data_IF_069084747736
#
_entry.id   IF_069084747736
#
_cell.length_a   1.000
_cell.length_b   1.000
_cell.length_c   1.000
_cell.angle_alpha   90.00
_cell.angle_beta   90.00
_cell.angle_gamma   90.00
#
_symmetry.space_group_name_H-M   'P 1'
#
loop_
_entity.id
_entity.type
_entity.pdbx_description
1 polymer ?
#
# COMPACT_ATOMS: atom_id res chain seq x y z
N UNK A 1 39.11 -13.23 -37.38
CA UNK A 1 37.60 -13.03 -37.33
C UNK A 1 37.80 -13.09 -35.66
N UNK A 2 37.51 -11.91 -34.87
CA UNK A 2 37.35 -11.43 -33.50
C UNK A 2 35.70 -11.86 -33.64
N UNK A 3 35.34 -12.39 -32.93
CA UNK A 3 34.30 -12.98 -32.41
C UNK A 3 33.58 -11.69 -30.87
N UNK A 4 33.13 -10.88 -31.29
CA UNK A 4 32.69 -10.16 -30.19
C UNK A 4 31.83 -11.28 -29.41
N UNK A 5 31.89 -11.07 -27.66
CA UNK A 5 30.74 -11.58 -27.45
C UNK A 5 30.19 -10.61 -26.64
N UNK A 6 29.00 -10.31 -27.29
CA UNK A 6 27.96 -9.21 -26.66
C UNK A 6 27.48 -10.22 -25.17
N UNK A 7 28.30 -9.95 -24.33
CA UNK A 7 27.36 -10.42 -22.96
C UNK A 7 26.30 -9.23 -22.36
N UNK A 8 25.11 -10.12 -22.70
CA UNK A 8 23.75 -9.34 -22.36
C UNK A 8 23.62 -9.56 -21.06
N UNK A 9 24.43 -7.73 -20.24
CA UNK A 9 23.75 -7.42 -19.21
C UNK A 9 22.48 -7.35 -18.86
N UNK A 10 22.01 -8.42 -17.75
CA UNK A 10 20.84 -8.34 -17.87
C UNK A 10 20.85 -7.11 -16.54
N UNK A 11 20.03 -6.15 -16.64
CA UNK A 11 20.26 -5.19 -15.48
C UNK A 11 19.32 -5.97 -14.29
N UNK A 12 19.44 -6.05 -13.34
CA UNK A 12 18.61 -6.27 -11.84
C UNK A 12 17.43 -5.48 -12.14
N UNK A 13 16.27 -6.06 -12.18
CA UNK A 13 15.10 -5.97 -12.51
C UNK A 13 14.84 -5.73 -11.12
N UNK A 14 14.30 -4.16 -10.56
CA UNK A 14 14.29 -3.33 -9.42
C UNK A 14 12.63 -4.47 -8.99
N UNK A 15 13.07 -4.61 -8.21
CA UNK A 15 11.95 -5.61 -6.90
C UNK A 15 12.01 -5.21 -5.54
N UNK A 16 11.03 -4.05 -5.16
CA UNK A 16 10.14 -3.18 -4.20
C UNK A 16 9.60 -4.75 -3.04
N UNK A 17 10.08 -5.04 -2.19
CA UNK A 17 9.25 -5.85 -1.37
C UNK A 17 9.61 -5.26 0.39
N UNK A 18 9.02 -5.87 1.40
CA UNK A 18 9.49 -5.39 2.75
C UNK A 18 11.11 -6.16 2.94
N UNK A 19 11.42 -5.43 3.97
CA UNK A 19 13.16 -5.32 3.85
C UNK A 19 13.01 -5.93 5.47
N UNK A 20 13.99 -6.84 6.04
CA UNK A 20 14.34 -7.31 7.54
C UNK A 20 14.54 -6.46 8.52
N UNK A 21 13.85 -5.80 9.75
CA UNK A 21 13.92 -5.17 10.58
C UNK A 21 13.73 -3.41 9.65
N UNK A 22 12.71 -3.35 8.77
CA UNK A 22 12.60 -2.04 8.20
C UNK A 22 11.96 -1.21 9.30
N UNK A 23 12.59 -0.28 9.68
CA UNK A 23 12.07 0.93 10.48
C UNK A 23 11.32 2.04 9.64
N UNK A 24 11.37 2.42 8.02
CA UNK A 24 10.83 3.20 7.20
C UNK A 24 9.64 2.68 6.45
N UNK A 25 9.38 3.31 5.44
CA UNK A 25 8.50 2.98 4.65
C UNK A 25 9.19 2.34 3.90
N UNK A 26 8.59 1.02 2.60
CA UNK A 26 9.12 0.59 1.27
C UNK A 26 9.26 2.18 0.15
N UNK A 27 10.67 2.23 -0.46
CA UNK A 27 11.26 2.91 -0.95
C UNK A 27 9.93 3.42 -2.18
N UNK A 28 9.58 4.83 -2.18
CA UNK A 28 8.56 5.63 -2.71
C UNK A 28 8.90 4.93 -4.21
N UNK A 29 7.62 4.73 -5.13
CA UNK A 29 7.41 4.53 -6.53
C UNK A 29 6.56 4.97 -7.41
N UNK A 30 5.83 5.59 -6.81
CA UNK A 30 4.71 6.99 -7.25
C UNK A 30 4.91 8.35 -6.52
N UNK A 31 4.36 9.01 -7.07
CA UNK A 31 4.14 10.64 -6.79
C UNK A 31 3.34 10.51 -4.59
N UNK A 32 2.26 10.12 -5.00
CA UNK A 32 1.57 10.23 -4.02
C UNK A 32 2.35 9.30 -2.42
N UNK A 33 3.05 7.93 -2.73
CA UNK A 33 4.01 7.64 -1.94
C UNK A 33 4.96 8.59 -1.63
N UNK A 34 5.85 9.28 -2.29
CA UNK A 34 6.86 10.52 -2.05
C UNK A 34 5.79 11.25 -1.11
N UNK A 35 4.57 11.81 -1.35
CA UNK A 35 3.73 12.71 -0.47
C UNK A 35 3.50 12.34 0.40
N UNK A 36 3.19 10.90 0.88
CA UNK A 36 2.55 9.98 2.39
C UNK A 36 4.03 10.05 3.09
N UNK A 37 5.05 9.81 2.44
CA UNK A 37 6.81 10.05 3.13
C UNK A 37 7.36 11.15 3.78
N UNK A 38 6.98 12.14 2.79
CA UNK A 38 7.47 13.11 3.50
C UNK A 38 6.38 13.98 4.57
N UNK A 39 5.15 14.00 4.18
CA UNK A 39 4.63 14.46 5.48
C UNK A 39 4.44 13.43 6.63
N UNK A 40 5.07 11.92 6.62
CA UNK A 40 5.34 11.48 7.89
C UNK A 40 6.58 11.83 8.26
N UNK A 41 7.42 11.71 7.52
CA UNK A 41 9.17 11.97 8.11
C UNK A 41 9.50 13.42 8.11
N UNK A 42 8.99 14.60 7.70
CA UNK A 42 9.40 15.78 7.78
C UNK A 42 8.21 16.73 8.95
N UNK A 43 7.11 16.08 9.33
CA UNK A 43 5.92 16.61 9.95
C UNK A 43 5.41 15.67 11.08
N UNK A 44 4.90 14.31 10.50
CA UNK A 44 4.19 13.70 11.92
C UNK A 44 5.38 13.07 12.81
N UNK A 45 6.29 12.43 12.11
CA UNK A 45 7.29 12.08 12.80
C UNK A 45 8.14 13.09 14.29
N UNK A 46 8.47 14.18 13.74
CA UNK A 46 9.29 14.75 14.41
C UNK A 46 8.01 15.14 15.80
N UNK A 47 6.72 15.56 15.24
CA UNK A 47 6.11 15.91 15.70
C UNK A 47 5.41 15.28 17.41
N UNK A 48 5.73 13.52 16.83
CA UNK A 48 5.05 12.38 17.84
C UNK A 48 6.50 12.24 18.91
N UNK A 49 7.41 12.30 17.90
CA UNK A 49 8.66 12.04 19.00
C UNK A 49 8.90 13.33 20.07
N UNK A 50 8.50 14.65 19.64
CA UNK A 50 8.64 15.75 20.26
C UNK A 50 7.85 15.20 21.74
N UNK A 51 6.50 15.13 21.48
CA UNK A 51 5.41 15.18 22.55
C UNK A 51 5.90 13.75 22.95
N UNK A 52 6.15 12.74 22.50
CA UNK A 52 6.30 11.59 23.47
C UNK A 52 7.85 11.96 24.59
N UNK A 53 9.19 12.57 23.58
CA UNK A 53 9.89 13.25 24.63
C UNK A 53 9.61 14.04 26.03
N UNK A 54 8.86 15.05 25.35
CA UNK A 54 8.05 15.60 26.31
C UNK A 54 7.20 15.31 27.65
N UNK A 55 6.21 14.69 27.14
CA UNK A 55 6.15 13.58 28.44
C UNK A 55 6.86 12.64 29.06
N UNK A 56 7.66 12.07 28.85
CA UNK A 56 8.62 11.36 28.92
C UNK A 56 9.49 12.60 30.05
N UNK A 57 9.88 13.40 29.69
CA UNK A 57 10.56 14.44 30.68
C UNK A 57 9.57 14.62 31.90
N UNK A 58 8.25 15.06 31.59
CA UNK A 58 8.02 15.28 32.55
C UNK A 58 7.04 14.23 33.60
N UNK A 59 7.24 12.96 32.46
CA UNK A 59 7.07 12.12 33.96
C UNK A 59 8.52 11.52 34.80
N UNK A 60 9.70 11.92 34.48
CA UNK A 60 10.67 11.43 35.05
C UNK A 60 11.45 12.91 35.73
N UNK A 61 10.93 14.11 35.74
CA UNK A 61 10.82 15.12 35.94
C UNK A 61 9.88 14.86 37.91
N UNK A 62 8.48 14.44 37.40
CA UNK A 62 7.69 14.64 38.85
C UNK A 62 8.30 13.33 39.43
N UNK A 63 8.76 12.04 39.10
CA UNK A 63 9.15 11.08 39.49
C UNK A 63 10.86 11.55 40.92
N UNK A 64 11.39 11.89 40.07
CA UNK A 64 12.49 12.70 41.00
C UNK A 64 12.13 13.88 41.64
N UNK A 65 11.50 15.11 41.53
CA UNK A 65 10.78 16.53 41.99
C UNK A 65 10.21 16.11 42.92
N UNK A 66 8.91 15.44 42.84
CA UNK A 66 7.87 15.11 43.89
C UNK A 66 8.12 14.02 44.60
N UNK A 67 9.19 13.33 44.92
CA UNK A 67 9.00 12.15 45.59
C UNK A 67 8.72 12.80 47.37
N UNK A 68 8.23 11.77 48.30
CA UNK A 68 8.33 11.90 49.60
C UNK A 68 9.46 12.27 50.20
N UNK A 69 10.58 11.90 50.08
CA UNK A 69 11.49 12.71 50.48
C UNK A 69 11.77 13.77 50.36
N UNK A 70 11.29 14.42 49.00
CA UNK A 70 12.16 15.86 48.76
C UNK A 70 10.90 16.15 48.42
N UNK A 71 9.22 15.72 48.92
CA UNK A 71 8.15 16.68 49.14
C UNK A 71 7.04 16.19 50.11
N UNK A 72 7.67 16.63 51.33
CA UNK A 72 6.98 15.99 52.71
C UNK A 72 5.72 16.60 52.62
N UNK A 73 5.49 17.60 52.27
CA UNK A 73 4.24 18.84 52.51
C UNK A 73 3.88 18.89 50.66
N UNK A 74 3.31 17.90 49.87
CA UNK A 74 2.56 18.56 48.80
C UNK A 74 1.66 19.35 48.87
N UNK A 75 1.65 20.19 47.52
CA UNK A 75 0.63 21.24 47.27
C UNK A 75 -0.87 20.33 46.94
N UNK A 76 -1.80 21.12 48.12
CA UNK A 76 -3.24 21.09 47.53
C UNK A 76 -4.02 21.44 46.23
N UNK A 77 -2.83 22.23 45.46
CA UNK A 77 -3.57 22.55 44.38
C UNK A 77 -3.97 22.04 43.47
N UNK A 78 -5.56 21.83 43.03
CA UNK A 78 -5.49 20.80 41.85
C UNK A 78 -6.63 21.31 40.67
N UNK A 79 -6.20 23.00 40.65
CA UNK A 79 -6.28 23.18 39.12
C UNK A 79 -5.39 24.71 38.68
N UNK A 80 -5.10 24.36 37.60
CA UNK A 80 -4.36 25.88 37.14
C UNK A 80 -5.13 26.18 35.44
N UNK A 81 -6.43 27.16 35.60
CA UNK A 81 -6.66 27.34 34.00
C UNK A 81 -6.14 27.88 33.50
N UNK A 82 -4.35 28.83 33.85
CA UNK A 82 -4.00 28.77 32.51
C UNK A 82 -3.65 27.57 31.58
N UNK A 83 -2.64 26.65 32.90
CA UNK A 83 -2.82 25.35 32.60
C UNK A 83 -3.53 24.46 31.11
N UNK A 84 -4.53 24.40 31.44
CA UNK A 84 -5.75 23.90 31.18
C UNK A 84 -6.10 24.85 29.68
N UNK A 85 -6.04 26.07 29.76
CA UNK A 85 -6.06 26.81 28.63
C UNK A 85 -4.95 26.25 27.27
N UNK A 86 -3.86 26.09 27.61
CA UNK A 86 -2.75 26.10 27.00
C UNK A 86 -2.75 24.30 26.43
N UNK A 87 -2.96 23.63 27.39
CA UNK A 87 -3.21 22.17 26.99
C UNK A 87 -4.25 21.77 26.33
N UNK A 88 -4.76 22.45 25.96
CA UNK A 88 -6.04 21.93 25.13
C UNK A 88 -5.77 23.24 23.30
N UNK A 89 -5.48 23.87 23.97
CA UNK A 89 -5.19 25.08 22.22
C UNK A 89 -4.02 24.77 21.77
N UNK A 90 -2.75 24.17 22.61
CA UNK A 90 -1.51 23.73 21.87
C UNK A 90 -1.65 22.25 21.01
N UNK A 91 -2.57 21.54 21.15
CA UNK A 91 -2.90 20.01 20.37
C UNK A 91 -3.53 20.37 19.59
N UNK A 92 -5.05 21.20 19.50
CA UNK A 92 -5.49 21.69 18.45
C UNK A 92 -5.09 22.69 17.52
N UNK A 93 -4.00 23.48 17.92
CA UNK A 93 -2.88 24.34 16.88
C UNK A 93 -2.38 23.05 15.89
N UNK A 94 -1.47 22.20 16.63
CA UNK A 94 -1.17 21.04 16.07
C UNK A 94 -1.60 20.46 15.14
N UNK A 95 -2.97 19.97 15.53
CA UNK A 95 -3.89 19.65 14.61
C UNK A 95 -3.92 20.44 13.27
N UNK A 96 -4.47 21.47 13.41
CA UNK A 96 -4.80 22.32 12.17
C UNK A 96 -3.59 22.34 11.79
N UNK A 97 -2.22 22.49 12.09
CA UNK A 97 -1.48 23.10 11.35
C UNK A 97 -1.02 21.33 9.94
N UNK A 98 -1.25 20.06 10.95
CA UNK A 98 -1.18 19.09 10.08
C UNK A 98 -2.18 18.22 8.71
N UNK A 99 -3.31 19.08 9.43
CA UNK A 99 -4.38 19.16 8.88
C UNK A 99 -4.20 19.78 7.18
N UNK A 100 -3.44 20.68 6.80
CA UNK A 100 -3.14 21.41 5.46
C UNK A 100 -2.67 20.35 4.57
N UNK A 101 -1.53 19.89 4.79
CA UNK A 101 -0.77 18.84 4.01
C UNK A 101 -1.18 17.50 3.87
N UNK A 102 -2.13 16.93 4.88
CA UNK A 102 -2.09 15.54 5.11
C UNK A 102 -3.74 15.77 3.99
N UNK A 103 -4.94 16.82 4.25
CA UNK A 103 -5.79 16.53 3.29
C UNK A 103 -5.50 16.75 1.73
N UNK A 104 -4.37 17.14 1.73
CA UNK A 104 -3.58 17.57 0.26
C UNK A 104 -3.11 16.56 -0.01
N UNK A 105 -2.70 15.24 0.88
CA UNK A 105 -2.30 13.91 0.27
C UNK A 105 -3.69 13.20 0.09
N UNK A 106 -4.65 13.65 0.33
CA UNK A 106 -5.98 12.57 1.35
C UNK A 106 -6.60 13.12 -0.25
N UNK A 107 -6.93 14.20 -0.65
CA UNK A 107 -7.70 14.42 -1.53
C UNK A 107 -6.99 14.18 -3.37
N UNK A 108 -5.76 14.46 -3.18
CA UNK A 108 -5.25 13.77 -4.05
C UNK A 108 -5.13 12.24 -4.36
N UNK A 109 -5.19 11.25 -3.60
CA UNK A 109 -5.70 9.96 -3.33
C UNK A 109 -7.19 10.03 -4.01
N UNK A 110 -7.98 10.43 -3.18
CA UNK A 110 -9.26 10.73 -4.24
C UNK A 110 -9.64 11.44 -5.89
N UNK A 111 -8.96 11.74 -5.64
CA UNK A 111 -9.20 12.44 -7.06
C UNK A 111 -8.42 11.73 -8.49
N UNK A 112 -9.29 10.63 -9.38
CA UNK A 112 -8.43 10.01 -9.80
C UNK A 112 -8.41 11.01 -11.17
N UNK A 113 -7.36 10.91 -11.79
CA UNK A 113 -7.28 11.47 -13.69
C UNK A 113 -7.42 10.65 -14.42
N UNK A 114 -7.60 11.34 -15.69
CA UNK A 114 -7.81 10.01 -17.09
C UNK A 114 -7.07 9.27 -17.36
N UNK A 115 -7.87 7.37 -16.38
CA UNK A 115 -6.88 6.55 -16.58
C UNK A 115 -6.17 6.20 -18.30
N UNK A 116 -5.13 5.95 -18.45
CA UNK A 116 -4.58 5.06 -19.24
C UNK A 116 -4.68 3.64 -19.30
N UNK A 117 -5.00 3.15 -17.91
CA UNK A 117 -5.33 1.42 -17.77
C UNK A 117 -6.46 1.52 -16.87
N UNK A 118 -7.17 0.67 -16.97
CA UNK A 118 -8.52 0.26 -16.02
C UNK A 118 -8.18 -1.26 -15.65
N UNK A 119 -8.04 -1.45 -14.31
CA UNK A 119 -7.87 -3.31 -13.85
C UNK A 119 -9.17 -3.19 -12.70
N UNK A 120 -9.70 -4.40 -12.46
CA UNK A 120 -10.37 -4.20 -11.80
C UNK A 120 -10.03 -5.43 -10.81
N UNK A 121 -9.80 -5.39 -9.43
CA UNK A 121 -9.49 -6.23 -8.60
C UNK A 121 -10.36 -6.99 -7.25
N UNK A 122 -10.77 -8.25 -7.63
CA UNK A 122 -11.70 -8.68 -6.73
C UNK A 122 -11.09 -9.57 -5.63
N UNK A 123 -11.63 -9.46 -4.35
CA UNK A 123 -11.01 -9.85 -3.27
C UNK A 123 -11.94 -10.94 -2.84
N UNK A 124 -11.16 -12.81 -2.78
CA UNK A 124 -12.07 -13.71 -2.66
C UNK A 124 -10.99 -14.37 -1.50
N UNK A 125 -11.91 -15.37 -0.40
CA UNK A 125 -11.08 -16.49 0.14
C UNK A 125 -10.76 -17.31 -0.41
N UNK A 126 -9.07 -17.61 -0.55
CA UNK A 126 -8.29 -16.30 -0.40
C UNK A 126 -7.13 -16.40 -1.51
N UNK A 127 -7.53 -15.69 -2.18
CA UNK A 127 -6.69 -14.95 -3.76
C UNK A 127 -7.20 -14.10 -4.06
N UNK A 128 -7.14 -13.40 -5.15
CA UNK A 128 -7.28 -12.30 -5.84
C UNK A 128 -7.60 -12.83 -7.03
N UNK A 129 -9.12 -11.78 -7.64
CA UNK A 129 -9.04 -12.09 -9.19
C UNK A 129 -9.13 -10.69 -9.66
N UNK A 130 -8.48 -10.75 -11.06
CA UNK A 130 -8.17 -9.39 -11.70
C UNK A 130 -8.91 -9.14 -12.96
N UNK A 131 -9.68 -8.61 -13.35
CA UNK A 131 -9.98 -8.21 -14.33
C UNK A 131 -9.63 -6.85 -15.19
N UNK A 132 -9.34 -6.77 -16.62
CA UNK A 132 -8.67 -5.89 -17.68
C UNK A 132 -9.95 -5.57 -18.73
N UNK A 133 -10.96 -5.35 -17.69
CA UNK A 133 -12.58 -4.47 -18.79
C UNK A 133 -11.81 -4.21 -20.36
N UNK A 134 -11.16 -3.24 -20.48
CA UNK A 134 -10.52 -2.56 -21.92
C UNK A 134 -10.16 -3.98 -22.77
N UNK A 135 -9.43 -4.55 -21.93
CA UNK A 135 -8.79 -5.91 -23.04
C UNK A 135 -9.43 -7.43 -22.99
N UNK A 136 -10.51 -7.19 -22.16
CA UNK A 136 -10.95 -8.70 -21.98
C UNK A 136 -10.17 -9.82 -21.95
N UNK A 137 -9.17 -9.58 -20.27
CA UNK A 137 -8.74 -10.16 -20.02
C UNK A 137 -8.95 -10.71 -18.27
N UNK A 138 -9.20 -12.19 -17.96
CA UNK A 138 -9.53 -12.52 -16.51
C UNK A 138 -8.55 -13.72 -15.98
N UNK A 139 -8.45 -13.12 -15.22
CA UNK A 139 -7.78 -14.06 -14.84
C UNK A 139 -7.61 -14.36 -13.03
N UNK A 140 -7.35 -15.62 -12.17
CA UNK A 140 -7.37 -15.52 -10.48
C UNK A 140 -5.73 -15.57 -10.64
N UNK A 141 -5.46 -14.67 -9.25
CA UNK A 141 -3.88 -14.81 -8.90
C UNK A 141 -3.82 -15.46 -7.57
N UNK A 142 -3.23 -16.57 -7.51
CA UNK A 142 -2.60 -17.49 -5.99
C UNK A 142 -1.18 -17.49 -5.57
N UNK A 143 -1.58 -17.13 -4.16
CA UNK A 143 -0.12 -17.10 -3.52
C UNK A 143 0.72 -18.93 -4.20
N UNK A 144 2.00 -18.41 -4.54
CA UNK A 144 2.97 -19.50 -4.93
C UNK A 144 3.28 -20.36 -3.82
N UNK A 145 3.11 -21.86 -3.20
CA UNK A 145 3.32 -22.29 -2.33
C UNK A 145 4.84 -22.08 -2.22
N UNK A 146 5.84 -22.52 -0.57
CA UNK A 146 6.94 -22.19 -0.92
C UNK A 146 8.25 -22.86 -1.20
N UNK A 147 7.30 -24.58 -1.52
CA UNK A 147 8.21 -25.60 -2.22
C UNK A 147 8.00 -25.53 -3.88
N UNK A 148 7.12 -24.79 -4.36
CA UNK A 148 6.92 -24.33 -5.70
C UNK A 148 7.72 -22.70 -5.94
N UNK A 149 8.35 -22.26 -5.00
CA UNK A 149 8.99 -20.65 -5.44
C UNK A 149 10.14 -21.25 -6.53
N UNK A 150 10.45 -20.24 -7.06
CA UNK A 150 11.86 -20.18 -8.13
C UNK A 150 12.55 -19.14 -7.22
N UNK A 151 14.10 -19.31 -8.06
CA UNK A 151 15.22 -18.62 -7.52
C UNK A 151 14.50 -17.06 -7.49
N UNK A 152 14.75 -16.15 -6.50
CA UNK A 152 14.60 -14.88 -6.42
C UNK A 152 13.13 -14.57 -6.55
N UNK A 153 12.25 -14.78 -6.24
CA UNK A 153 10.77 -15.08 -5.47
C UNK A 153 10.84 -14.86 -3.93
N UNK A 154 10.23 -14.14 -3.82
CA UNK A 154 10.05 -13.76 -2.50
C UNK A 154 8.69 -14.28 -1.48
N UNK A 155 9.30 -15.11 -0.76
CA UNK A 155 8.15 -16.10 -0.21
C UNK A 155 6.59 -15.12 1.13
N UNK A 156 5.98 -15.78 0.94
CA UNK A 156 4.60 -14.93 1.07
C UNK A 156 4.35 -14.17 -0.20
N UNK A 157 4.57 -13.17 -0.97
CA UNK A 157 4.93 -12.65 -1.61
C UNK A 157 4.43 -12.65 -3.39
N UNK A 158 4.84 -13.59 -3.75
CA UNK A 158 5.31 -14.04 -5.35
C UNK A 158 3.66 -15.06 -5.57
N UNK A 159 3.26 -14.83 -6.81
CA UNK A 159 1.49 -15.24 -7.39
C UNK A 159 2.20 -15.93 -8.58
N UNK A 160 1.07 -16.95 -8.92
CA UNK A 160 1.38 -17.79 -10.32
C UNK A 160 0.54 -16.78 -11.21
N UNK A 161 -0.18 -15.58 -11.63
CA UNK A 161 -0.18 -14.63 -12.30
C UNK A 161 -0.24 -13.21 -11.89
N UNK A 162 0.78 -12.71 -12.36
CA UNK A 162 1.23 -11.28 -11.99
C UNK A 162 0.09 -10.14 -12.92
N UNK A 163 -0.43 -9.33 -11.51
CA UNK A 163 -0.68 -8.02 -12.44
C UNK A 163 0.57 -7.24 -13.32
N UNK A 164 0.02 -6.86 -14.83
CA UNK A 164 0.97 -6.26 -15.19
C UNK A 164 0.34 -4.47 -15.93
N UNK A 165 1.61 -3.57 -15.76
CA UNK A 165 0.88 -2.57 -15.54
C UNK A 165 1.98 -2.09 -16.80
N UNK A 166 1.56 -0.92 -17.35
CA UNK A 166 2.92 0.34 -17.99
C UNK A 166 3.35 1.42 -17.47
N UNK A 167 4.88 1.56 -17.40
CA UNK A 167 5.09 2.52 -16.51
C UNK A 167 5.17 4.03 -17.13
N UNK A 168 4.89 4.78 -15.93
CA UNK A 168 4.37 6.21 -16.27
C UNK A 168 2.96 6.45 -16.89
N UNK A 169 2.49 5.45 -17.00
CA UNK A 169 0.93 5.28 -16.86
C UNK A 169 -0.41 5.39 -16.06
N UNK A 170 -1.19 6.33 -15.94
CA UNK A 170 -2.07 6.62 -15.15
C UNK A 170 -3.16 5.24 -14.89
N UNK A 171 -2.95 4.06 -14.12
CA UNK A 171 -3.77 3.31 -13.54
C UNK A 171 -4.82 2.88 -12.72
N UNK A 172 -6.01 2.71 -13.15
CA UNK A 172 -7.48 3.34 -12.41
C UNK A 172 -7.46 1.80 -11.50
N UNK A 173 -7.79 1.71 -10.37
CA UNK A 173 -8.17 0.23 -9.97
C UNK A 173 -9.90 0.23 -9.14
N UNK A 174 -10.69 -0.62 -10.26
CA UNK A 174 -11.68 -1.01 -9.45
C UNK A 174 -11.49 -1.64 -8.52
N UNK A 175 -12.23 -1.50 -6.90
CA UNK A 175 -11.73 -2.64 -6.10
C UNK A 175 -13.52 -2.86 -5.42
N UNK A 176 -13.17 -4.58 -5.12
CA UNK A 176 -14.44 -5.17 -4.70
C UNK A 176 -14.03 -6.21 -3.82
N UNK A 177 -15.67 -7.00 -3.80
CA UNK A 177 -14.84 -8.48 -3.01
C UNK A 177 -16.21 -9.12 -3.13
N UNK A 178 -16.43 -10.95 -3.71
CA UNK A 178 -16.70 -11.26 -3.85
C UNK A 178 -17.79 -12.00 -2.24
N UNK A 179 -17.64 -12.17 -1.59
CA UNK A 179 -17.63 -12.74 -0.48
C UNK A 179 -16.89 -12.25 1.11
N UNK A 180 -15.81 -11.63 1.86
CA UNK A 180 -15.80 -10.64 2.72
C UNK A 180 -15.34 -9.48 2.65
N UNK A 181 -14.95 -8.70 3.47
CA UNK A 181 -14.35 -7.55 3.51
C UNK A 181 -12.93 -7.90 3.30
N UNK A 182 -12.21 -7.15 2.25
CA UNK A 182 -10.98 -7.63 2.16
C UNK A 182 -10.07 -5.88 1.92
N UNK A 183 -8.85 -6.01 1.64
CA UNK A 183 -7.97 -4.36 0.81
C UNK A 183 -7.04 -4.76 0.41
N UNK A 184 -7.10 -4.51 -0.89
CA UNK A 184 -6.01 -4.46 -1.83
C UNK A 184 -5.18 -2.99 -1.34
N UNK A 185 -3.74 -3.78 -1.32
CA UNK A 185 -3.13 -2.43 -0.55
C UNK A 185 -1.60 -2.85 -1.32
N UNK A 186 -1.00 -1.68 -1.83
CA UNK A 186 0.38 -1.87 -2.57
C UNK A 186 1.18 -0.74 -1.73
N UNK A 187 1.97 -0.64 -1.08
CA UNK A 187 2.75 0.26 0.05
C UNK A 187 3.60 1.12 -0.93
N UNK A 188 4.71 0.39 -1.63
CA UNK A 188 5.32 1.11 -2.98
C UNK A 188 4.56 1.86 -3.78
N UNK A 189 3.73 2.00 -3.88
CA UNK A 189 2.47 2.95 -4.72
C UNK A 189 1.64 3.89 -3.58
N UNK A 190 1.69 4.02 -2.42
CA UNK A 190 1.00 4.31 -1.83
C UNK A 190 -0.84 4.01 -1.52
N UNK A 191 -1.25 3.46 -1.82
CA UNK A 191 -2.18 2.71 -2.14
C UNK A 191 -2.58 1.39 -1.31
N UNK A 192 -3.68 1.70 -0.69
CA UNK A 192 -4.69 0.59 0.33
C UNK A 192 -6.15 1.40 0.16
N UNK A 193 -7.11 0.32 -0.33
CA UNK A 193 -8.27 0.89 -0.52
C UNK A 193 -9.23 -0.85 -0.82
N UNK A 194 -10.44 -0.36 0.27
CA UNK A 194 -10.99 -1.75 0.71
C UNK A 194 -11.86 -2.59 -0.10
N UNK A 195 -11.65 -3.35 -0.25
CA UNK A 195 -12.88 -4.68 -0.89
C UNK A 195 -13.96 -5.21 -0.54
N UNK A 196 -15.25 -4.45 -0.87
CA UNK A 196 -16.68 -4.51 -0.28
C UNK A 196 -17.32 -5.13 -0.70
N UNK A 197 -17.91 -6.25 -0.46
CA UNK A 197 -19.08 -7.01 -1.40
C UNK A 197 -20.35 -5.92 -1.45
N UNK A 198 -20.50 -5.94 -2.55
CA UNK A 198 -21.64 -5.31 -3.36
C UNK A 198 -21.55 -4.00 -3.80
N UNK A 199 -20.30 -3.37 -3.65
CA UNK A 199 -19.83 -2.07 -3.95
C UNK A 199 -18.30 -2.02 -4.57
N UNK A 200 -18.52 -1.10 -5.34
CA UNK A 200 -17.19 -1.00 -5.79
C UNK A 200 -16.68 0.46 -5.24
N UNK A 201 -14.90 0.18 -5.18
CA UNK A 201 -14.46 1.18 -4.33
C UNK A 201 -13.48 1.56 -5.50
N UNK A 202 -12.79 3.15 -5.78
CA UNK A 202 -12.01 3.02 -6.87
C UNK A 202 -11.00 3.59 -6.57
N UNK A 203 -9.08 3.50 -6.82
CA UNK A 203 -8.26 4.38 -6.35
C UNK A 203 -8.07 3.86 -7.70
N UNK A 204 -6.26 4.63 -7.80
CA UNK A 204 -5.54 4.63 -8.76
C UNK A 204 -4.07 5.32 -8.31
N UNK A 205 -3.16 4.83 -9.23
CA UNK A 205 -1.51 4.69 -8.99
C UNK A 205 -0.99 5.19 -10.20
N UNK A 206 0.36 5.68 -10.73
CA UNK A 206 1.12 5.95 -11.43
C UNK A 206 2.80 5.49 -11.33
N UNK A 207 3.17 4.30 -11.62
CA UNK A 207 4.33 3.27 -11.58
C UNK A 207 5.57 4.51 -12.71
N UNK A 208 6.10 4.67 -11.40
CA UNK A 208 7.34 5.48 -12.31
C UNK A 208 8.86 4.72 -12.58
N UNK A 209 8.73 4.17 -11.66
CA UNK A 209 9.79 3.04 -12.24
C UNK A 209 9.85 1.75 -12.64
N UNK A 210 10.13 0.89 -13.89
CA UNK A 210 10.28 -0.65 -14.27
C UNK A 210 10.55 -1.07 -12.74
N UNK A 211 9.93 -2.29 -12.57
CA UNK A 211 10.49 -3.34 -11.45
C UNK A 211 8.82 -4.29 -11.27
N UNK A 212 9.14 -5.14 -10.13
CA UNK A 212 8.09 -5.98 -9.58
C UNK A 212 7.83 -5.58 -8.42
N UNK A 213 6.51 -4.70 -7.91
CA UNK A 213 6.17 -4.50 -6.58
C UNK A 213 5.63 -5.23 -5.47
N UNK A 214 5.41 -5.75 -4.69
CA UNK A 214 4.73 -6.37 -3.45
C UNK A 214 3.44 -5.79 -2.28
N UNK A 215 2.43 -6.40 -2.97
CA UNK A 215 1.69 -5.90 -1.22
C UNK A 215 0.49 -6.88 -1.15
N UNK A 216 -0.07 -7.01 0.07
CA UNK A 216 -0.89 -8.06 0.81
C UNK A 216 -2.00 -7.38 1.02
N UNK A 217 -3.56 -8.08 1.22
CA UNK A 217 -4.25 -8.10 1.97
C UNK A 217 -4.08 -7.36 3.05
N UNK A 218 -5.02 -6.70 3.24
CA UNK A 218 -4.81 -5.86 4.23
C UNK A 218 -6.31 -5.32 5.31
N UNK A 219 -6.92 -6.13 4.76
CA UNK A 219 -8.14 -6.43 5.77
C UNK A 219 -8.63 -7.96 5.91
N UNK A 220 -9.20 -7.87 7.28
CA UNK A 220 -8.82 -9.53 8.28
C UNK A 220 -10.17 -10.16 7.46
N UNK A 221 -9.32 -10.86 6.21
CA UNK A 221 -11.19 -11.60 5.93
C UNK A 221 -10.54 -13.27 5.94
N UNK A 222 -10.22 -13.85 7.05
CA UNK A 222 -10.13 -15.20 7.53
C UNK A 222 -8.98 -15.74 7.95
N UNK A 223 -8.71 -16.91 7.90
CA UNK A 223 -7.93 -17.97 8.38
C UNK A 223 -6.49 -17.77 7.53
N UNK A 224 -7.28 -17.54 6.14
CA UNK A 224 -5.30 -17.38 5.06
C UNK A 224 -5.35 -15.65 4.61
N UNK A 225 -5.84 -14.93 5.40
CA UNK A 225 -5.54 -13.56 5.26
C UNK A 225 -4.54 -13.19 5.13
N UNK A 226 -2.95 -13.69 5.84
CA UNK A 226 -1.38 -13.32 5.17
C UNK A 226 -1.78 -14.14 3.64
N UNK A 227 -2.00 -15.12 3.43
CA UNK A 227 -1.78 -15.91 2.22
C UNK A 227 -2.61 -15.39 0.96
N UNK A 228 -2.61 -14.17 0.66
CA UNK A 228 -2.86 -13.94 0.04
C UNK A 228 -2.35 -12.27 -0.95
N UNK A 229 -1.28 -12.71 -1.41
CA UNK A 229 -0.09 -11.45 -1.95
C UNK A 229 -1.12 -11.06 -2.87
N UNK A 230 -0.63 -9.50 -3.18
CA UNK A 230 -0.67 -8.85 -4.78
C UNK A 230 0.83 -8.82 -4.94
N UNK A 231 1.14 -9.12 -6.45
CA UNK A 231 2.23 -8.46 -7.27
C UNK A 231 1.88 -8.14 -8.36
N UNK A 232 2.66 -6.84 -8.61
CA UNK A 232 2.66 -5.82 -9.95
C UNK A 232 3.59 -5.99 -10.31
N UNK A 233 3.77 -6.43 -11.49
CA UNK A 233 4.78 -5.88 -12.47
C UNK A 233 4.74 -4.64 -13.33
N UNK A 234 5.44 -3.54 -13.34
CA UNK A 234 5.58 -2.76 -14.42
C UNK A 234 6.76 -2.66 -14.89
N UNK A 235 6.13 -2.68 -16.53
CA UNK A 235 6.94 -2.88 -17.46
C UNK A 235 7.33 -1.68 -18.59
N UNK A 236 7.92 -1.67 -19.45
CA UNK A 236 7.97 -0.43 -20.68
C UNK A 236 6.64 -0.95 -21.22
N UNK A 237 6.18 0.15 -22.20
CA UNK A 237 5.30 0.45 -22.80
C UNK A 237 4.81 -1.34 -24.11
N UNK A 238 6.44 -1.00 -25.05
CA UNK A 238 6.78 -2.21 -25.36
C UNK A 238 6.12 -3.77 -25.18
N UNK A 239 6.67 -4.05 -24.14
CA UNK A 239 6.45 -5.09 -23.02
C UNK A 239 5.07 -5.46 -22.85
N UNK A 240 4.26 -4.23 -22.17
CA UNK A 240 2.96 -4.29 -21.89
C UNK A 240 1.77 -4.77 -23.51
N UNK A 241 2.70 -4.20 -24.07
CA UNK A 241 1.59 -4.42 -25.89
C UNK A 241 2.01 -6.44 -25.77
N UNK A 242 3.41 -6.30 -25.94
CA UNK A 242 3.71 -8.02 -26.09
C UNK A 242 2.90 -8.57 -25.15
N UNK A 243 2.75 -8.10 -23.75
CA UNK A 243 1.71 -9.24 -22.16
C UNK A 243 0.69 -9.34 -22.77
N UNK A 244 0.10 -7.89 -23.57
CA UNK A 244 -1.40 -8.02 -23.34
C UNK A 244 -1.40 -8.81 -24.29
N UNK A 245 -1.06 -8.98 -25.83
CA UNK A 245 -0.83 -10.07 -26.98
C UNK A 245 -0.91 -11.68 -26.34
N UNK A 246 0.11 -11.71 -25.85
CA UNK A 246 0.17 -13.43 -24.82
C UNK A 246 -1.23 -13.91 -23.72
N UNK A 247 -1.53 -12.94 -22.98
CA UNK A 247 -2.59 -12.89 -22.03
C UNK A 247 -3.68 -12.89 -22.64
N UNK A 248 -4.00 -12.30 -23.71
CA UNK A 248 -5.37 -13.11 -24.41
C UNK A 248 -5.16 -14.30 -25.23
N UNK A 249 -4.58 -14.62 -25.50
CA UNK A 249 -4.24 -16.27 -25.89
C UNK A 249 -4.24 -17.04 -24.61
N UNK A 250 -3.54 -17.03 -23.56
CA UNK A 250 -3.47 -17.17 -22.20
C UNK A 250 -4.54 -17.83 -21.41
N UNK A 251 -5.61 -16.35 -21.52
CA UNK A 251 -6.40 -16.19 -20.31
C UNK A 251 -8.42 -16.39 -21.27
N UNK A 252 -8.05 -16.11 -22.62
CA UNK A 252 -9.07 -16.13 -23.74
C UNK A 252 -9.91 -17.69 -23.54
N UNK A 253 -9.24 -18.76 -22.97
CA UNK A 253 -9.74 -20.18 -22.87
C UNK A 253 -10.63 -20.59 -21.88
N UNK A 254 -10.72 -19.46 -20.86
CA UNK A 254 -11.94 -19.88 -19.70
C UNK A 254 -12.53 -19.15 -19.38
N UNK A 255 -13.73 -19.48 -20.00
CA UNK A 255 -15.09 -19.10 -20.58
C UNK A 255 -15.78 -19.64 -19.43
N UNK A 256 -15.29 -19.94 -18.74
CA UNK A 256 -16.16 -20.81 -17.38
C UNK A 256 -15.67 -19.86 -16.08
N UNK A 257 -14.78 -18.91 -16.63
CA UNK A 257 -14.38 -17.64 -15.29
C UNK A 257 -15.70 -16.60 -15.66
N UNK A 258 -15.83 -16.03 -16.60
CA UNK A 258 -16.53 -15.06 -17.46
C UNK A 258 -18.04 -15.70 -17.16
N UNK A 259 -18.51 -16.68 -16.59
CA UNK A 259 -19.79 -17.46 -16.50
C UNK A 259 -19.78 -16.99 -14.80
N UNK A 260 -18.53 -17.33 -14.01
CA UNK A 260 -18.94 -17.12 -12.51
C UNK A 260 -18.97 -15.74 -12.11
N UNK A 261 -18.64 -14.78 -12.93
CA UNK A 261 -18.41 -13.62 -12.47
C UNK A 261 -19.70 -12.80 -13.27
N UNK A 262 -20.22 -13.38 -13.82
CA UNK A 262 -21.89 -13.06 -14.52
C UNK A 262 -23.07 -12.74 -13.37
N UNK A 263 -22.59 -14.56 -12.69
CA UNK A 263 -23.66 -15.08 -12.06
C UNK A 263 -23.58 -14.27 -10.40
N UNK A 264 -22.23 -13.36 -9.96
CA UNK A 264 -22.00 -13.01 -9.15
C UNK A 264 -22.56 -11.16 -9.01
N UNK A 265 -22.62 -10.97 -10.01
CA UNK A 265 -22.93 -9.55 -10.39
C UNK A 265 -24.36 -9.40 -10.15
N UNK A 266 -25.28 -10.80 -10.24
CA UNK A 266 -26.74 -10.29 -9.68
C UNK A 266 -27.73 -10.74 -8.50
#
# INVERSE_FOLDING_TARGET
IITLLTTLISLPVFANQPEKWQLSFQEPASQTMRDIVWFHDYMLLPIIVAISAFVLFLMLYVMVRFRESRNPNPSKRTHNVAVEIIWTLVPCLILIVMAVPSFKVLYSQDTIPKADVTIKAIGYQWYWGYEYPDENIIFDSYMIEEEDLKEGQPRLLAVDNVVVVPVNKVVKVLITANDVLHAWALPSFGVKRDAMPGRINETWFKAEKVGTYYGQCSELCGIKHAFMPIEVRVVSDEDYQAWLSDAKIKFAKDESLINKNLIASK
#
